data_IF_569216802688
#
_entry.id   IF_569216802688
#
_cell.length_a   1.000
_cell.length_b   1.000
_cell.length_c   1.000
_cell.angle_alpha   90.00
_cell.angle_beta   90.00
_cell.angle_gamma   90.00
#
_symmetry.space_group_name_H-M   'P 1'
#
loop_
_entity.id
_entity.type
_entity.pdbx_description
1 polymer ?
#
# COMPACT_ATOMS: atom_id res chain seq x y z
N UNK A 1 6.63 -24.98 -33.06
CA UNK A 1 7.32 -23.60 -32.39
C UNK A 1 6.15 -22.96 -31.96
N UNK A 2 4.73 -22.90 -32.37
CA UNK A 2 3.75 -22.20 -31.86
C UNK A 2 3.21 -22.09 -30.67
N UNK A 3 3.38 -23.07 -29.58
CA UNK A 3 3.73 -22.37 -28.34
C UNK A 3 3.89 -21.34 -27.61
N UNK A 4 5.78 -22.00 -28.09
CA UNK A 4 6.82 -21.20 -27.23
C UNK A 4 6.56 -19.21 -27.66
N UNK A 5 5.85 -19.04 -28.77
CA UNK A 5 5.74 -17.89 -28.91
C UNK A 5 4.77 -16.69 -28.62
N UNK A 6 3.45 -17.62 -28.16
CA UNK A 6 2.28 -17.35 -27.62
C UNK A 6 2.94 -16.83 -25.99
N UNK A 7 3.90 -17.99 -25.51
CA UNK A 7 4.48 -17.36 -24.06
C UNK A 7 5.21 -16.34 -24.24
N UNK A 8 6.08 -15.93 -25.55
CA UNK A 8 7.00 -14.99 -25.27
C UNK A 8 6.05 -13.74 -25.24
N UNK A 9 4.99 -13.47 -26.47
CA UNK A 9 3.70 -12.28 -25.95
C UNK A 9 3.36 -12.12 -24.43
N UNK A 10 2.89 -13.44 -23.72
CA UNK A 10 2.64 -13.25 -22.45
C UNK A 10 3.36 -12.42 -21.58
N UNK A 11 4.58 -12.54 -21.86
CA UNK A 11 5.99 -12.48 -21.05
C UNK A 11 6.27 -11.24 -21.45
N UNK A 12 6.18 -10.76 -22.91
CA UNK A 12 6.47 -9.08 -23.05
C UNK A 12 5.10 -8.43 -22.44
N UNK A 13 3.93 -8.75 -22.96
CA UNK A 13 2.50 -8.06 -22.14
C UNK A 13 2.76 -7.94 -20.50
N UNK A 14 3.30 -8.81 -19.38
CA UNK A 14 3.97 -8.80 -18.26
C UNK A 14 4.48 -7.80 -18.07
N UNK A 15 5.43 -7.81 -18.87
CA UNK A 15 6.55 -6.92 -18.17
C UNK A 15 5.79 -5.40 -18.81
N UNK A 16 5.16 -5.13 -19.45
CA UNK A 16 4.94 -4.11 -19.58
C UNK A 16 3.91 -3.39 -19.02
N UNK A 17 3.08 -4.55 -18.71
CA UNK A 17 2.26 -4.11 -17.37
C UNK A 17 2.72 -3.67 -15.67
N UNK A 18 3.67 -4.54 -15.78
CA UNK A 18 4.24 -4.41 -14.81
C UNK A 18 5.67 -2.88 -14.58
N UNK A 19 5.82 -2.28 -16.22
CA UNK A 19 6.28 -1.33 -15.83
C UNK A 19 5.48 0.22 -15.70
N UNK A 20 4.10 -0.32 -16.36
CA UNK A 20 3.43 0.73 -16.41
C UNK A 20 2.58 1.20 -14.94
N UNK A 21 2.68 -0.23 -13.80
CA UNK A 21 2.32 -0.33 -12.43
C UNK A 21 3.12 0.38 -11.55
N UNK A 22 4.69 0.46 -12.05
CA UNK A 22 5.58 1.11 -11.70
C UNK A 22 6.03 2.43 -12.00
N UNK A 23 4.84 3.25 -12.61
CA UNK A 23 4.92 4.30 -13.39
C UNK A 23 5.95 4.81 -14.21
N UNK A 24 6.32 3.47 -15.36
CA UNK A 24 7.35 3.73 -16.23
C UNK A 24 6.29 3.90 -17.68
N UNK A 25 7.12 4.80 -18.29
CA UNK A 25 5.91 4.46 -20.01
C UNK A 25 4.54 4.74 -19.87
N UNK A 26 4.05 5.63 -18.88
CA UNK A 26 2.82 5.96 -18.68
C UNK A 26 2.48 7.32 -20.08
N UNK A 27 3.14 8.22 -20.41
CA UNK A 27 3.40 8.80 -21.74
C UNK A 27 2.66 8.39 -22.97
N UNK A 28 2.59 6.81 -23.36
CA UNK A 28 1.75 5.94 -24.15
C UNK A 28 0.19 5.74 -23.68
N UNK A 29 -0.18 6.38 -22.60
CA UNK A 29 -1.07 5.19 -21.96
C UNK A 29 -2.48 6.55 -22.11
N UNK A 30 -3.89 5.92 -22.64
CA UNK A 30 -4.43 6.49 -22.88
C UNK A 30 -5.27 6.75 -21.21
N UNK A 31 -6.59 8.40 -21.24
CA UNK A 31 -6.55 8.58 -19.82
C UNK A 31 -7.74 7.74 -18.57
N UNK A 32 -8.28 6.80 -19.98
CA UNK A 32 -9.21 5.29 -19.34
C UNK A 32 -7.75 4.58 -18.46
N UNK A 33 -6.88 4.16 -19.53
CA UNK A 33 -5.86 3.15 -18.82
C UNK A 33 -5.53 3.73 -17.46
N UNK A 34 -4.81 4.77 -17.31
CA UNK A 34 -4.33 5.72 -15.95
C UNK A 34 -4.94 5.60 -14.87
N UNK A 35 -6.26 5.24 -14.99
CA UNK A 35 -7.86 5.72 -14.19
C UNK A 35 -7.51 4.43 -13.66
N UNK A 36 -7.61 2.89 -14.77
CA UNK A 36 -7.50 2.02 -14.08
C UNK A 36 -6.10 1.40 -13.19
N UNK A 37 -4.81 1.80 -13.82
CA UNK A 37 -4.17 1.53 -13.40
C UNK A 37 -4.14 2.40 -11.99
N UNK A 38 -4.41 3.74 -11.66
CA UNK A 38 -4.94 3.85 -10.45
C UNK A 38 -5.45 3.37 -9.08
N UNK A 39 -6.02 2.93 -9.71
CA UNK A 39 -7.49 2.50 -8.98
C UNK A 39 -7.12 1.07 -8.65
N UNK A 40 -6.41 -0.02 -9.44
CA UNK A 40 -6.14 -1.07 -9.19
C UNK A 40 -4.67 -1.08 -8.06
N UNK A 41 -3.91 0.22 -8.15
CA UNK A 41 -2.86 0.31 -7.14
C UNK A 41 -3.40 1.09 -5.83
N UNK A 42 -4.49 1.79 -6.05
CA UNK A 42 -5.25 2.11 -4.46
C UNK A 42 -5.79 0.84 -3.71
N UNK A 43 -6.20 -0.22 -4.73
CA UNK A 43 -7.18 -1.09 -3.72
C UNK A 43 -6.40 -1.74 -3.34
N UNK A 44 -4.81 -2.70 -4.22
CA UNK A 44 -3.90 -3.75 -3.75
C UNK A 44 -3.23 -3.27 -2.43
N UNK A 45 -2.91 -1.39 -2.59
CA UNK A 45 -2.06 -0.87 -1.81
C UNK A 45 -3.22 -1.20 -0.28
N UNK A 46 -4.27 -0.77 -0.38
CA UNK A 46 -5.11 -0.58 0.87
C UNK A 46 -5.10 -2.17 1.21
N UNK A 47 -5.44 -3.37 0.41
CA UNK A 47 -5.42 -4.55 0.93
C UNK A 47 -3.71 -4.97 1.83
N UNK A 48 -2.72 -4.12 1.06
CA UNK A 48 -1.43 -4.62 1.54
C UNK A 48 -1.24 -3.93 2.62
N UNK A 49 -1.57 -2.61 3.15
CA UNK A 49 -1.45 -1.90 4.28
C UNK A 49 -2.73 -2.90 5.55
N UNK A 50 -3.57 -3.31 4.94
CA UNK A 50 -4.38 -3.74 5.91
C UNK A 50 -3.99 -5.76 6.49
N UNK A 51 -2.99 -5.96 5.46
CA UNK A 51 -2.81 -7.18 5.97
C UNK A 51 -1.29 -6.93 6.47
N UNK A 52 -0.19 -5.97 6.90
CA UNK A 52 0.83 -5.72 7.49
C UNK A 52 0.09 -5.20 8.58
N UNK A 53 -0.97 -4.52 8.91
CA UNK A 53 -1.03 -3.53 9.72
C UNK A 53 -2.21 -5.28 10.75
N UNK A 54 -2.61 -6.17 10.23
CA UNK A 54 -2.73 -7.63 11.11
C UNK A 54 -1.56 -8.41 11.80
N UNK A 55 -0.77 -8.43 10.39
CA UNK A 55 0.54 -8.71 11.10
C UNK A 55 1.25 -8.42 12.43
N UNK A 56 1.41 -6.52 12.57
CA UNK A 56 2.34 -6.05 13.62
C UNK A 56 0.95 -6.08 14.42
N UNK A 57 -0.58 -6.18 14.84
CA UNK A 57 -1.09 -6.29 15.88
C UNK A 57 -0.86 -7.67 16.22
N UNK A 58 -0.95 -9.01 15.34
CA UNK A 58 -0.28 -9.97 15.90
C UNK A 58 0.61 -10.18 16.86
N UNK A 59 2.13 -9.91 16.01
CA UNK A 59 3.46 -9.55 16.76
C UNK A 59 3.46 -8.69 18.25
N UNK A 60 2.41 -7.99 18.10
CA UNK A 60 2.34 -6.83 19.22
C UNK A 60 2.06 -7.52 20.59
N UNK A 61 0.78 -8.54 19.95
CA UNK A 61 -0.07 -8.77 20.98
C UNK A 61 1.46 -10.42 22.04
N UNK A 62 1.69 -11.05 21.07
CA UNK A 62 2.65 -12.12 21.31
C UNK A 62 3.67 -11.39 21.71
N UNK A 63 4.80 -10.32 21.72
CA UNK A 63 5.13 -9.50 22.42
C UNK A 63 4.56 -9.89 23.96
N UNK A 64 3.49 -8.41 23.61
CA UNK A 64 2.73 -8.32 24.99
C UNK A 64 2.83 -10.00 26.52
N UNK A 65 2.00 -10.39 25.31
CA UNK A 65 2.43 -11.70 26.58
C UNK A 65 3.25 -12.21 26.86
N UNK A 66 4.69 -12.18 26.43
CA UNK A 66 5.84 -12.92 26.47
C UNK A 66 6.23 -11.72 27.73
N UNK A 67 6.03 -10.38 27.35
CA UNK A 67 6.90 -9.34 28.82
C UNK A 67 5.91 -9.17 29.72
N UNK A 68 4.86 -9.51 29.85
CA UNK A 68 3.79 -10.07 31.02
C UNK A 68 2.90 -8.21 31.14
N UNK A 69 2.98 -7.60 29.84
CA UNK A 69 2.42 -6.08 29.83
C UNK A 69 0.67 -6.73 29.45
N UNK A 70 0.04 -5.10 30.38
CA UNK A 70 -1.53 -5.49 29.69
C UNK A 70 -1.52 -5.00 28.35
N UNK A 71 -1.68 -6.20 27.40
CA UNK A 71 -1.68 -5.93 26.49
C UNK A 71 -3.46 -5.05 25.29
N UNK A 72 -4.04 -5.15 26.73
CA UNK A 72 -5.59 -4.21 26.52
C UNK A 72 -5.78 -2.77 26.20
N UNK A 73 -4.63 -2.01 26.74
CA UNK A 73 -4.68 -0.75 26.72
C UNK A 73 -3.96 -0.07 25.17
N UNK A 74 -2.74 -0.73 24.44
CA UNK A 74 -2.16 -0.59 23.33
C UNK A 74 -3.13 -0.93 22.41
N UNK A 75 -4.21 -2.10 22.41
CA UNK A 75 -5.16 -1.83 21.31
C UNK A 75 -6.38 -0.62 21.04
N UNK A 76 -6.59 -0.24 22.30
CA UNK A 76 -7.37 0.83 22.01
C UNK A 76 -6.70 1.98 21.46
N UNK A 77 -5.64 2.37 21.96
CA UNK A 77 -5.10 3.76 21.35
C UNK A 77 -5.00 3.04 19.40
N UNK A 78 -4.58 1.93 18.84
CA UNK A 78 -4.85 1.82 17.87
C UNK A 78 -5.54 1.93 16.93
N UNK A 79 -7.04 1.64 17.21
CA UNK A 79 -8.11 1.28 17.00
C UNK A 79 -8.95 3.08 16.69
N UNK A 80 -8.45 4.11 17.40
CA UNK A 80 -9.20 5.20 17.38
C UNK A 80 -8.60 5.63 15.92
N UNK A 81 -6.72 5.60 15.98
CA UNK A 81 -6.23 6.23 14.80
C UNK A 81 -6.58 5.12 13.32
N UNK A 82 -7.33 4.31 13.19
CA UNK A 82 -8.20 3.61 12.16
C UNK A 82 -9.46 4.09 11.85
N UNK A 83 -10.03 5.29 12.64
CA UNK A 83 -11.06 5.56 11.93
C UNK A 83 -10.84 6.52 11.70
N UNK A 84 -10.60 7.71 12.28
CA UNK A 84 -9.61 8.36 11.27
C UNK A 84 -9.50 8.35 9.95
N UNK A 85 -8.30 7.42 9.92
CA UNK A 85 -8.13 7.32 8.55
C UNK A 85 -9.30 6.72 7.16
N UNK A 86 -10.39 6.26 7.82
CA UNK A 86 -11.68 5.67 7.10
C UNK A 86 -12.33 6.33 6.99
N UNK A 87 -12.41 7.76 7.70
CA UNK A 87 -13.57 8.50 7.63
C UNK A 87 -13.00 9.67 6.50
N UNK A 88 -11.60 9.85 6.31
CA UNK A 88 -10.73 10.42 4.80
C UNK A 88 -10.90 9.79 3.57
N UNK A 89 -11.47 8.75 3.39
CA UNK A 89 -11.64 7.93 2.55
C UNK A 89 -13.19 8.11 1.66
N UNK A 90 -13.56 8.78 2.58
CA UNK A 90 -15.34 9.24 2.32
C UNK A 90 -15.09 10.80 1.34
N UNK A 91 -14.20 11.58 1.54
CA UNK A 91 -14.60 12.96 1.06
C UNK A 91 -13.24 12.72 -0.25
N UNK A 92 -14.18 13.34 -0.89
CA UNK A 92 -13.60 12.93 -2.78
C UNK A 92 -12.98 14.11 -3.15
N UNK A 93 -11.71 15.05 -2.05
CA UNK A 93 -10.95 15.81 -2.30
C UNK A 93 -8.95 15.26 -2.05
N UNK A 94 -8.63 14.42 -3.43
CA UNK A 94 -6.80 14.60 -2.92
C UNK A 94 -6.30 15.94 -3.26
N UNK A 95 -6.11 16.50 -2.16
CA UNK A 95 -5.25 17.68 -2.64
C UNK A 95 -4.04 17.02 -2.11
N UNK A 96 -2.63 17.45 -2.94
CA UNK A 96 -1.47 17.24 -2.64
C UNK A 96 -1.21 16.72 -1.23
N UNK A 97 -0.59 15.74 -1.22
CA UNK A 97 -0.02 15.55 0.66
C UNK A 97 1.57 15.70 0.28
N UNK A 98 2.24 16.55 0.29
CA UNK A 98 3.71 16.65 0.67
C UNK A 98 4.30 15.68 2.15
N UNK A 99 4.56 14.24 1.64
CA UNK A 99 5.13 13.62 3.19
C UNK A 99 6.32 14.20 3.36
N UNK A 100 6.76 14.86 4.27
CA UNK A 100 7.83 14.95 5.02
C UNK A 100 8.19 14.03 6.05
N UNK A 101 8.35 13.37 5.94
CA UNK A 101 8.43 11.65 6.41
C UNK A 101 9.94 11.43 6.42
N UNK A 102 10.59 12.34 7.47
CA UNK A 102 12.09 11.78 7.93
C UNK A 102 11.97 10.55 8.86
N UNK A 103 12.20 9.33 7.69
CA UNK A 103 12.89 8.01 8.44
C UNK A 103 13.88 8.16 8.96
N UNK A 104 14.44 9.00 9.81
CA UNK A 104 15.78 9.23 10.13
C UNK A 104 16.17 9.74 11.44
N UNK A 105 17.21 9.58 12.16
CA UNK A 105 17.43 9.91 13.59
C UNK A 105 17.21 11.61 13.82
N UNK A 106 16.72 12.38 14.18
CA UNK A 106 16.57 14.02 14.34
C UNK A 106 18.31 13.82 14.76
N UNK A 107 18.33 15.54 13.70
CA UNK A 107 19.75 15.75 13.84
C UNK A 107 19.70 16.71 15.23
N UNK A 108 20.62 16.82 16.19
CA UNK A 108 20.52 17.32 17.51
C UNK A 108 21.53 18.72 16.97
N UNK A 109 20.76 19.84 17.32
CA UNK A 109 21.85 21.19 17.01
C UNK A 109 21.33 21.50 18.20
#
# INVERSE_FOLDING_TARGET
>A
MIGTENMFKKIEFLEVSKRKLLGQGLGSCSVEELQEIGSQLEQSLKNIRARKERMLLEDNRQLCEKCGGSGKLWQQSLTKQRNAINDSAQNKQCSEVVTELFIGLPQSH
#
